data_IF_300890113527
#
_entry.id   IF_300890113527
#
_cell.length_a   1.000
_cell.length_b   1.000
_cell.length_c   1.000
_cell.angle_alpha   90.00
_cell.angle_beta   90.00
_cell.angle_gamma   90.00
#
_symmetry.space_group_name_H-M   'P 1'
#
loop_
_entity.id
_entity.type
_entity.pdbx_description
1 polymer ?
#
# COMPACT_ATOMS: atom_id res chain seq x y z
N UNK A 1 -29.25 -4.73 11.69
CA UNK A 1 -27.53 -4.92 11.43
C UNK A 1 -26.62 -3.68 11.53
N UNK A 2 -25.81 -4.13 12.55
CA UNK A 2 -25.42 -3.03 13.09
C UNK A 2 -23.91 -3.09 12.25
N UNK A 3 -23.69 -1.85 12.05
CA UNK A 3 -22.50 -1.62 10.46
C UNK A 3 -21.62 -1.84 10.92
N UNK A 4 -20.83 -2.59 10.23
CA UNK A 4 -19.64 -3.29 10.37
C UNK A 4 -18.50 -2.02 10.22
N UNK A 5 -19.01 -0.54 10.30
CA UNK A 5 -17.90 0.42 9.81
C UNK A 5 -17.46 1.11 11.04
N UNK A 6 -15.98 1.01 11.04
CA UNK A 6 -15.35 1.40 12.40
C UNK A 6 -15.42 2.97 12.32
N UNK A 7 -16.00 3.72 12.70
CA UNK A 7 -15.65 5.19 12.65
C UNK A 7 -14.14 6.11 13.81
N UNK A 8 -13.36 7.03 12.63
CA UNK A 8 -12.42 7.45 13.20
C UNK A 8 -12.89 8.94 13.17
N UNK A 9 -12.42 9.81 14.32
CA UNK A 9 -12.89 10.89 14.63
C UNK A 9 -11.41 11.76 15.25
N UNK A 10 -11.41 12.34 13.88
CA UNK A 10 -9.55 13.08 14.24
C UNK A 10 -9.53 14.59 14.14
N UNK A 11 -9.20 15.69 15.39
CA UNK A 11 -9.18 17.50 14.90
C UNK A 11 -8.07 17.46 13.92
N UNK A 12 -8.07 18.39 13.09
CA UNK A 12 -7.11 18.47 12.12
C UNK A 12 -6.70 19.80 12.31
N UNK A 13 -5.79 20.56 11.99
CA UNK A 13 -5.19 21.96 11.42
C UNK A 13 -6.21 22.74 10.50
N UNK A 14 -7.00 23.49 10.16
CA UNK A 14 -7.62 24.43 9.14
C UNK A 14 -7.07 24.70 7.88
N UNK A 15 -5.65 24.06 7.68
CA UNK A 15 -4.73 24.35 7.15
C UNK A 15 -5.21 23.09 6.38
N UNK A 16 -4.94 21.90 6.59
CA UNK A 16 -4.98 20.54 6.42
C UNK A 16 -6.06 20.40 6.26
N UNK A 17 -7.99 20.79 6.87
CA UNK A 17 -8.93 20.42 6.22
C UNK A 17 -8.81 21.37 4.92
N UNK A 18 -8.47 22.33 4.52
CA UNK A 18 -8.62 23.27 3.16
C UNK A 18 -7.95 22.49 2.13
N UNK A 19 -6.87 21.69 2.50
CA UNK A 19 -5.61 21.10 1.28
C UNK A 19 -7.15 19.92 1.05
N UNK A 20 -6.73 19.04 2.20
CA UNK A 20 -7.98 18.43 2.21
C UNK A 20 -9.44 18.25 1.20
N UNK A 21 -10.23 19.59 1.59
CA UNK A 21 -11.01 19.91 0.68
C UNK A 21 -10.98 20.07 -0.92
N UNK A 22 -9.56 20.75 -1.11
CA UNK A 22 -9.59 21.12 -2.35
C UNK A 22 -8.85 19.51 -2.95
N UNK A 23 -8.37 18.59 -2.61
CA UNK A 23 -8.30 17.28 -3.15
C UNK A 23 -9.64 16.61 -3.32
N UNK A 24 -10.25 16.95 -2.43
CA UNK A 24 -11.60 16.35 -2.64
C UNK A 24 -12.09 17.28 -3.31
N UNK A 25 -12.38 18.38 -3.97
CA UNK A 25 -13.05 18.73 -5.08
C UNK A 25 -12.27 18.38 -6.63
N UNK A 26 -11.07 18.15 -6.14
CA UNK A 26 -10.39 17.72 -7.87
C UNK A 26 -11.31 16.41 -7.99
N UNK A 27 -10.77 15.71 -7.30
CA UNK A 27 -11.47 14.07 -7.51
C UNK A 27 -12.98 13.93 -7.79
N UNK A 28 -13.31 14.89 -7.45
CA UNK A 28 -14.61 15.02 -7.30
C UNK A 28 -15.31 13.81 -6.32
N UNK A 29 -14.82 13.81 -5.13
CA UNK A 29 -15.43 12.70 -4.31
C UNK A 29 -15.53 13.59 -2.42
N UNK A 30 -16.00 12.93 -2.07
CA UNK A 30 -16.64 13.37 -0.61
C UNK A 30 -15.49 13.68 0.25
N UNK A 31 -15.04 14.49 1.17
CA UNK A 31 -13.86 14.70 1.73
C UNK A 31 -13.91 13.84 2.56
N UNK A 32 -15.12 12.67 3.50
CA UNK A 32 -14.45 12.15 4.43
C UNK A 32 -13.72 10.24 3.27
N UNK A 33 -14.24 10.08 1.96
CA UNK A 33 -13.98 9.35 0.98
C UNK A 33 -12.25 9.62 1.41
N UNK A 34 -12.23 10.86 0.65
CA UNK A 34 -10.45 11.59 0.39
C UNK A 34 -9.97 11.28 1.57
N UNK A 35 -10.19 11.71 2.63
CA UNK A 35 -9.11 11.36 4.06
C UNK A 35 -9.14 9.68 4.15
N UNK A 36 -10.41 9.33 3.89
CA UNK A 36 -9.88 7.51 4.22
C UNK A 36 -8.68 7.11 3.08
N UNK A 37 -8.98 7.33 1.67
CA UNK A 37 -8.24 6.68 0.76
C UNK A 37 -6.72 7.42 1.41
N UNK A 38 -6.59 8.87 1.52
CA UNK A 38 -5.55 9.21 1.49
C UNK A 38 -4.40 8.35 3.20
N UNK A 39 -5.09 7.83 4.03
CA UNK A 39 -5.41 7.33 5.18
C UNK A 39 -4.66 6.32 4.99
N UNK A 40 -5.37 5.23 4.12
CA UNK A 40 -4.62 3.78 3.39
C UNK A 40 -3.68 4.00 2.54
N UNK A 41 -3.19 5.05 1.65
CA UNK A 41 -1.99 5.28 1.16
C UNK A 41 -1.23 5.81 1.86
N UNK A 42 -1.56 6.07 3.19
CA UNK A 42 0.30 6.55 4.05
C UNK A 42 0.11 5.28 4.81
N UNK A 43 -0.62 4.41 4.77
CA UNK A 43 -0.26 3.29 5.33
C UNK A 43 0.17 2.44 4.51
N UNK A 44 -0.11 2.01 3.77
CA UNK A 44 0.62 1.07 2.50
C UNK A 44 2.19 1.95 2.23
N UNK A 45 2.27 3.18 2.55
CA UNK A 45 4.21 3.79 2.18
C UNK A 45 4.37 3.05 3.63
N UNK A 46 3.73 3.40 4.69
CA UNK A 46 4.77 2.42 5.72
C UNK A 46 4.85 0.76 5.59
N UNK A 47 3.62 0.26 5.33
CA UNK A 47 4.27 -1.25 4.90
C UNK A 47 5.04 -1.11 4.51
N UNK A 48 5.67 -0.41 2.58
CA UNK A 48 6.82 -0.73 1.96
C UNK A 48 7.73 -0.23 2.91
N UNK A 49 8.33 0.55 3.57
CA UNK A 49 8.91 0.97 4.16
C UNK A 49 9.53 -0.03 4.76
N UNK A 50 9.00 -0.86 5.40
CA UNK A 50 8.92 -2.07 6.49
C UNK A 50 9.34 -2.76 5.43
N UNK A 51 8.93 -3.34 4.55
CA UNK A 51 8.96 -4.42 3.44
C UNK A 51 10.41 -4.39 3.03
N UNK A 52 10.54 -3.01 2.42
CA UNK A 52 12.20 -2.81 2.05
C UNK A 52 13.19 -3.29 2.78
N UNK A 53 13.03 -2.64 3.97
CA UNK A 53 14.35 -3.16 4.98
C UNK A 53 14.07 -5.02 4.91
N UNK A 54 13.52 -5.65 5.19
CA UNK A 54 13.07 -6.88 5.07
C UNK A 54 13.64 -7.40 3.93
N UNK A 55 13.42 -6.97 2.86
CA UNK A 55 14.36 -7.43 1.16
C UNK A 55 15.66 -7.16 1.58
N UNK A 56 16.13 -5.45 1.69
CA UNK A 56 17.87 -5.35 2.07
C UNK A 56 18.54 -6.58 3.16
N UNK A 57 18.03 -6.86 3.93
CA UNK A 57 18.40 -7.35 5.27
C UNK A 57 18.31 -9.04 4.23
N UNK A 58 17.56 -9.49 3.40
CA UNK A 58 17.85 -10.87 2.80
C UNK A 58 18.69 -10.73 1.77
N UNK A 59 19.06 -9.49 1.07
CA UNK A 59 19.71 -9.50 0.01
C UNK A 59 21.07 -9.33 0.65
N UNK A 60 21.46 -9.05 1.91
CA UNK A 60 22.78 -8.83 2.30
C UNK A 60 23.09 -9.99 3.02
N UNK A 61 22.12 -11.06 3.47
CA UNK A 61 22.74 -12.36 3.84
C UNK A 61 22.54 -13.07 3.11
N UNK A 62 21.87 -12.88 2.10
CA UNK A 62 21.88 -14.11 0.70
C UNK A 62 22.88 -14.83 0.32
N UNK A 63 23.50 -15.87 0.35
CA UNK A 63 24.74 -16.74 0.05
C UNK A 63 23.84 -17.46 -1.42
N UNK A 64 23.20 -18.10 -1.51
CA UNK A 64 22.95 -18.69 -3.04
C UNK A 64 23.07 -17.99 -4.37
N UNK A 65 23.11 -18.56 -5.23
CA UNK A 65 22.89 -18.64 -6.88
C UNK A 65 22.17 -17.66 -6.76
N UNK A 66 22.21 -16.36 -7.67
CA UNK A 66 21.21 -15.08 -8.62
C UNK A 66 20.83 -15.95 -9.60
N UNK A 67 19.17 -15.94 -9.44
CA UNK A 67 18.30 -16.75 -10.95
C UNK A 67 18.45 -15.30 -11.70
N UNK A 68 18.06 -15.68 -12.76
CA UNK A 68 18.00 -14.57 -13.80
C UNK A 68 15.88 -14.44 -13.76
N UNK A 69 15.28 -13.05 -13.49
CA UNK A 69 14.27 -13.31 -14.03
C UNK A 69 13.31 -13.93 -14.43
N UNK A 70 13.63 -13.80 -15.94
CA UNK A 70 13.03 -14.33 -16.71
C UNK A 70 12.91 -16.38 -16.88
N UNK A 71 13.73 -16.25 -16.06
CA UNK A 71 14.09 -17.92 -15.61
C UNK A 71 13.14 -18.49 -14.47
N UNK A 72 12.96 -17.69 -13.67
CA UNK A 72 12.52 -17.55 -12.18
C UNK A 72 10.31 -17.78 -12.94
N UNK A 73 9.76 -16.81 -13.76
CA UNK A 73 8.47 -16.73 -14.51
C UNK A 73 8.28 -18.19 -15.06
N UNK A 74 9.08 -18.08 -16.05
CA UNK A 74 8.80 -19.47 -16.60
C UNK A 74 9.08 -20.63 -15.84
N UNK A 75 9.58 -21.08 -15.07
CA UNK A 75 9.38 -22.19 -13.80
C UNK A 75 8.39 -22.46 -13.56
N UNK A 76 7.78 -21.00 -12.77
CA UNK A 76 6.80 -20.90 -11.98
C UNK A 76 4.78 -20.90 -13.04
N UNK A 77 5.34 -20.71 -14.11
CA UNK A 77 4.19 -20.79 -14.97
C UNK A 77 4.52 -22.32 -15.59
N UNK A 78 5.02 -22.92 -15.84
CA UNK A 78 5.20 -24.04 -16.67
C UNK A 78 4.73 -25.42 -15.16
N UNK A 79 5.18 -24.87 -13.87
CA UNK A 79 4.98 -25.82 -13.06
C UNK A 79 3.10 -25.45 -12.25
N UNK A 80 2.38 -24.48 -12.42
CA UNK A 80 1.13 -24.10 -12.91
C UNK A 80 0.43 -25.52 -13.94
N UNK A 81 0.73 -25.33 -14.53
CA UNK A 81 0.39 -26.24 -16.06
C UNK A 81 0.28 -27.49 -15.53
N UNK A 82 1.24 -28.22 -14.81
CA UNK A 82 1.46 -29.79 -14.26
C UNK A 82 0.06 -29.93 -12.97
N UNK A 83 -0.54 -29.27 -12.41
CA UNK A 83 -1.80 -29.33 -11.28
C UNK A 83 -2.91 -28.79 -12.09
#
# INVERSE_FOLDING_TARGET
MATTKQRINISVSKRTYADVRALAKRDQEPVATKVARLLEEALELEEDRYLSKIADERLKNYKGPWIPHEKVWKMITAKRRDR
#
